data_IF_952954845238
#
_entry.id   IF_952954845238
#
_cell.length_a   1.000
_cell.length_b   1.000
_cell.length_c   1.000
_cell.angle_alpha   90.00
_cell.angle_beta   90.00
_cell.angle_gamma   90.00
#
_symmetry.space_group_name_H-M   'P 1'
#
loop_
_entity.id
_entity.type
_entity.pdbx_description
1 polymer ?
#
# COMPACT_ATOMS: atom_id res chain seq x y z
N UNK A 1 -6.00 11.45 3.81
CA UNK A 1 -6.13 10.29 4.39
C UNK A 1 -6.61 10.48 5.96
N UNK A 2 -7.04 9.49 6.34
CA UNK A 2 -7.59 9.09 8.05
C UNK A 2 -7.85 10.90 8.28
N UNK A 3 -8.11 12.12 7.97
CA UNK A 3 -8.41 13.10 8.67
C UNK A 3 -9.56 13.28 9.40
N UNK A 4 -9.72 11.91 10.64
CA UNK A 4 -10.39 11.86 11.81
C UNK A 4 -9.71 10.85 12.88
N UNK A 5 -10.25 10.83 14.08
CA UNK A 5 -9.85 10.44 15.04
C UNK A 5 -10.61 9.12 15.10
N UNK A 6 -11.87 9.32 14.82
CA UNK A 6 -12.90 8.14 14.94
C UNK A 6 -13.72 8.33 13.92
N UNK A 7 -13.96 7.17 13.22
CA UNK A 7 -15.23 6.72 12.37
C UNK A 7 -15.81 7.24 12.29
N UNK A 8 -16.91 7.07 13.32
CA UNK A 8 -18.01 8.07 13.81
C UNK A 8 -18.19 9.44 13.65
N UNK A 9 -16.74 9.74 13.60
CA UNK A 9 -16.90 11.53 13.41
C UNK A 9 -17.50 12.03 11.88
N UNK A 10 -17.15 10.98 10.70
CA UNK A 10 -17.66 10.76 9.80
C UNK A 10 -19.27 11.24 9.12
N UNK A 11 -20.07 10.41 10.17
CA UNK A 11 -21.42 10.94 10.53
C UNK A 11 -21.62 12.44 10.13
N UNK A 12 -21.18 13.06 10.53
CA UNK A 12 -20.97 14.75 10.99
C UNK A 12 -20.55 15.67 9.94
N UNK A 13 -20.20 14.55 8.85
CA UNK A 13 -19.72 15.63 7.69
C UNK A 13 -20.17 15.59 6.60
N UNK A 14 -20.65 16.42 5.46
CA UNK A 14 -21.74 16.59 4.78
C UNK A 14 -20.31 16.50 3.51
N UNK A 15 -20.20 15.26 2.88
CA UNK A 15 -18.82 14.73 1.74
C UNK A 15 -19.27 15.11 0.86
N UNK A 16 -20.28 15.65 0.32
CA UNK A 16 -20.71 16.24 -1.11
C UNK A 16 -19.70 17.72 -1.13
N UNK A 17 -19.39 18.43 0.29
CA UNK A 17 -18.30 19.79 -0.23
C UNK A 17 -16.76 19.40 0.30
N UNK A 18 -17.13 17.86 0.21
CA UNK A 18 -15.06 17.47 1.10
C UNK A 18 -14.51 16.66 -0.32
N UNK A 19 -13.00 16.78 -0.03
CA UNK A 19 -12.33 15.53 -1.21
C UNK A 19 -12.24 14.53 -0.63
N UNK A 20 -12.02 13.75 -1.75
CA UNK A 20 -12.30 12.50 -1.33
C UNK A 20 -11.41 12.25 -0.16
N UNK A 21 -12.44 11.27 0.76
CA UNK A 21 -11.65 10.34 2.48
C UNK A 21 -11.24 8.98 1.68
N UNK A 22 -9.73 8.80 2.55
CA UNK A 22 -9.19 7.43 2.23
C UNK A 22 -9.04 6.73 3.70
N UNK A 23 -8.80 6.20 3.74
CA UNK A 23 -8.60 4.99 5.03
C UNK A 23 -7.30 4.38 4.67
N UNK A 24 -5.94 4.52 5.82
CA UNK A 24 -5.00 3.57 5.82
C UNK A 24 -4.76 2.44 7.19
N UNK A 25 -4.44 3.62 8.46
CA UNK A 25 -4.87 2.44 9.54
C UNK A 25 -5.61 1.64 9.66
N UNK A 26 -6.95 1.96 9.52
CA UNK A 26 -8.08 1.62 9.56
C UNK A 26 -8.23 0.03 8.40
N UNK A 27 -7.62 0.31 7.56
CA UNK A 27 -7.72 -0.43 6.41
C UNK A 27 -6.87 -2.03 6.61
N UNK A 28 -7.11 -2.30 8.05
CA UNK A 28 -6.41 -3.44 8.62
C UNK A 28 -6.42 -5.14 8.06
N UNK A 29 -7.82 -5.32 7.48
CA UNK A 29 -8.14 -6.91 6.88
C UNK A 29 -9.28 -7.09 5.65
N UNK A 30 -9.39 -7.18 5.32
CA UNK A 30 -10.78 -7.44 4.47
C UNK A 30 -12.06 -6.69 4.88
N UNK A 31 -11.84 -7.94 5.60
CA UNK A 31 -13.68 -7.94 6.45
C UNK A 31 -14.14 -6.04 6.98
N UNK A 32 -12.86 -5.91 7.83
CA UNK A 32 -12.88 -4.07 8.31
C UNK A 32 -13.10 -3.55 7.37
N UNK A 33 -12.53 -3.51 6.26
CA UNK A 33 -12.35 -2.55 4.88
C UNK A 33 -14.17 -2.37 4.40
N UNK A 34 -14.21 -3.70 4.42
CA UNK A 34 -15.55 -3.79 3.41
C UNK A 34 -16.68 -3.53 4.40
N UNK A 35 -16.72 -3.47 5.95
CA UNK A 35 -17.24 -2.96 6.58
C UNK A 35 -17.71 -1.71 6.89
N UNK A 36 -16.13 -0.90 6.48
CA UNK A 36 -15.71 0.45 6.84
C UNK A 36 -16.53 1.11 5.38
N UNK A 37 -16.09 0.78 4.32
CA UNK A 37 -16.61 1.34 3.20
C UNK A 37 -18.38 1.04 2.53
N UNK A 38 -18.65 0.59 3.53
CA UNK A 38 -20.22 0.16 3.45
C UNK A 38 -21.20 0.84 4.58
N UNK A 39 -20.43 1.60 5.71
CA UNK A 39 -20.75 2.25 6.87
C UNK A 39 -20.81 3.83 6.60
N UNK A 40 -19.31 3.93 5.79
CA UNK A 40 -18.92 5.52 6.18
C UNK A 40 -18.61 5.86 4.66
N UNK A 41 -18.72 7.22 4.34
CA UNK A 41 -18.17 7.69 2.90
C UNK A 41 -17.08 7.87 2.71
N UNK A 42 -16.64 6.62 2.80
CA UNK A 42 -14.80 6.36 2.76
C UNK A 42 -14.87 6.13 0.63
N UNK A 43 -14.26 6.94 0.39
CA UNK A 43 -14.15 6.78 -1.14
C UNK A 43 -12.36 6.12 -2.04
N UNK A 44 -11.47 5.95 -0.91
CA UNK A 44 -10.21 5.64 -1.17
C UNK A 44 -9.78 4.72 -0.20
N UNK A 45 -8.87 3.72 -0.11
CA UNK A 45 -8.51 2.61 0.94
C UNK A 45 -7.16 2.56 -0.03
N UNK A 46 -6.01 3.16 1.23
CA UNK A 46 -4.45 2.60 1.28
C UNK A 46 -4.42 0.70 1.14
N UNK A 47 -4.11 0.36 0.55
CA UNK A 47 -3.91 -1.30 0.48
C UNK A 47 -2.26 -1.56 0.65
N UNK A 48 -1.68 -1.97 1.58
CA UNK A 48 -0.73 -2.62 2.52
C UNK A 48 -0.07 -4.21 1.98
N UNK A 49 0.06 -4.94 1.12
CA UNK A 49 0.34 -5.62 0.91
C UNK A 49 0.51 -6.61 1.67
N UNK A 50 1.12 -6.52 2.47
CA UNK A 50 2.20 -7.68 3.54
C UNK A 50 0.91 -7.39 4.99
N UNK A 51 0.26 -6.33 4.67
CA UNK A 51 -1.07 -6.13 6.20
C UNK A 51 -2.12 -6.89 6.05
N UNK A 52 -2.26 -7.32 4.50
CA UNK A 52 -3.54 -7.99 4.46
C UNK A 52 -3.03 -9.84 3.94
N UNK A 53 -2.09 -10.09 4.17
CA UNK A 53 -1.28 -11.60 4.63
C UNK A 53 -0.90 -12.11 3.26
N UNK A 54 -0.46 -10.82 1.93
CA UNK A 54 0.37 -11.33 0.77
C UNK A 54 -0.07 -10.65 -0.26
N UNK A 55 0.65 -11.11 -1.44
CA UNK A 55 -0.28 -10.09 -2.89
C UNK A 55 -0.92 -10.66 -3.38
N UNK A 56 -1.66 -11.83 -3.27
CA UNK A 56 -2.77 -12.46 -3.60
C UNK A 56 -3.84 -11.81 -2.87
N UNK A 57 -3.90 -11.95 -2.12
CA UNK A 57 -4.97 -11.34 -1.40
C UNK A 57 -5.43 -9.87 -1.50
N UNK A 58 -3.69 -9.31 -1.41
CA UNK A 58 -4.32 -7.79 -1.64
C UNK A 58 -4.74 -7.42 -3.20
N UNK A 59 -4.24 -8.48 -4.33
CA UNK A 59 -4.70 -7.97 -5.61
C UNK A 59 -6.06 -8.55 -5.64
N UNK A 60 -6.76 -9.46 -5.27
CA UNK A 60 -8.06 -9.70 -4.65
C UNK A 60 -8.89 -8.72 -4.53
N UNK A 61 -8.36 -8.01 -3.26
CA UNK A 61 -9.05 -6.68 -2.66
C UNK A 61 -9.28 -5.79 -3.51
N UNK A 62 -7.92 -5.43 -4.30
CA UNK A 62 -7.65 -4.28 -5.40
C UNK A 62 -9.45 -4.29 -6.21
N UNK A 63 -9.19 -5.64 -6.66
CA UNK A 63 -10.41 -5.98 -7.61
C UNK A 63 -11.71 -5.75 -7.11
N UNK A 64 -12.00 -6.17 -6.02
CA UNK A 64 -13.18 -5.78 -5.93
C UNK A 64 -13.43 -4.43 -5.10
N UNK A 65 -12.38 -3.82 -4.44
CA UNK A 65 -12.25 -2.04 -4.27
C UNK A 65 -12.84 -1.32 -5.93
N UNK A 66 -12.29 -1.62 -6.99
CA UNK A 66 -12.86 -1.28 -8.00
C UNK A 66 -13.97 -1.69 -8.83
N UNK A 67 -14.52 -2.82 -8.29
CA UNK A 67 -16.04 -3.14 -8.40
C UNK A 67 -17.08 -2.29 -7.75
N UNK A 68 -16.57 -1.49 -6.87
CA UNK A 68 -17.46 -0.75 -5.80
C UNK A 68 -17.26 0.65 -6.08
N UNK A 69 -16.26 1.11 -6.98
CA UNK A 69 -15.80 2.41 -7.20
C UNK A 69 -15.13 3.06 -5.86
N UNK A 70 -14.44 2.37 -5.51
CA UNK A 70 -13.59 2.42 -4.22
C UNK A 70 -12.12 2.56 -5.15
N UNK A 71 -11.35 4.13 -5.13
CA UNK A 71 -10.30 4.32 -5.09
C UNK A 71 -9.27 3.49 -4.41
N UNK A 72 -8.27 3.32 -5.15
CA UNK A 72 -6.93 2.37 -4.36
C UNK A 72 -5.75 3.02 -4.63
N UNK A 73 -4.99 3.37 -3.23
CA UNK A 73 -3.25 3.65 -3.24
C UNK A 73 -3.00 2.38 -2.97
N UNK A 74 -1.93 1.85 -3.56
CA UNK A 74 -1.00 1.00 -3.03
C UNK A 74 -0.23 1.33 -2.40
N UNK A 75 0.17 1.04 -1.25
CA UNK A 75 1.26 1.38 0.06
C UNK A 75 2.26 0.92 0.16
N UNK A 76 3.59 1.43 0.41
CA UNK A 76 4.20 0.56 1.18
C UNK A 76 4.06 0.43 2.51
N UNK A 77 5.42 -0.30 3.46
CA UNK A 77 5.96 -0.22 4.81
C UNK A 77 7.28 0.15 4.68
N UNK A 78 7.86 -0.76 6.18
CA UNK A 78 9.33 -0.61 6.15
C UNK A 78 9.56 -1.90 5.42
N UNK A 79 9.85 -1.94 3.95
CA UNK A 79 10.08 -2.90 3.34
C UNK A 79 11.70 -3.24 2.86
N UNK A 80 12.09 -4.57 2.88
CA UNK A 80 12.91 -4.88 2.03
C UNK A 80 12.89 -4.76 0.48
N UNK A 81 14.14 -4.96 -0.40
CA UNK A 81 13.57 -4.58 -1.79
C UNK A 81 12.89 -5.92 -2.29
N UNK A 82 13.00 -6.87 -1.83
CA UNK A 82 12.25 -8.20 -2.60
C UNK A 82 10.48 -7.07 -2.01
N UNK A 83 9.40 -7.28 -1.03
CA UNK A 83 8.76 -6.45 -0.69
C UNK A 83 8.85 -5.60 -1.58
N UNK A 84 9.12 -4.39 -1.20
CA UNK A 84 9.13 -3.47 -2.43
C UNK A 84 8.74 -3.59 -3.62
N UNK A 85 9.47 -4.44 -4.19
CA UNK A 85 9.19 -4.75 -5.39
C UNK A 85 7.89 -5.37 -5.78
N UNK A 86 7.34 -6.42 -5.30
CA UNK A 86 6.08 -6.88 -5.09
C UNK A 86 4.65 -5.39 -4.98
N UNK A 87 5.25 -4.70 -3.85
CA UNK A 87 4.19 -3.47 -3.87
C UNK A 87 4.38 -2.44 -4.74
N UNK A 88 5.51 -2.50 -5.81
CA UNK A 88 5.77 -1.81 -6.78
C UNK A 88 4.78 -2.31 -8.13
N UNK A 89 4.61 -3.95 -8.03
CA UNK A 89 4.21 -4.34 -9.25
C UNK A 89 2.42 -4.00 -8.81
N UNK A 90 2.45 -4.31 -7.80
CA UNK A 90 0.43 -3.82 -7.38
C UNK A 90 0.32 -2.95 -7.69
N UNK A 91 1.19 -1.78 -7.38
CA UNK A 91 0.77 -0.18 -7.57
C UNK A 91 0.37 0.08 -9.01
N UNK A 92 0.81 -0.68 -10.42
CA UNK A 92 -0.01 -0.68 -11.75
C UNK A 92 -1.55 -1.00 -11.27
N UNK A 93 -1.83 -1.82 -10.06
CA UNK A 93 -3.54 -1.98 -10.41
C UNK A 93 -3.96 -0.84 -9.61
N UNK A 94 -3.41 0.23 -8.90
CA UNK A 94 -3.60 1.48 -7.94
C UNK A 94 -4.70 2.47 -9.04
N UNK A 95 -5.41 2.68 -8.36
CA UNK A 95 -6.46 4.15 -8.80
C UNK A 95 -5.71 5.30 -8.81
N UNK A 96 -4.47 5.24 -8.11
CA UNK A 96 -3.31 6.44 -7.87
C UNK A 96 -2.13 6.28 -8.21
N UNK A 97 -1.11 7.06 -8.25
CA UNK A 97 0.39 6.34 -7.73
C UNK A 97 0.41 5.49 -6.66
N UNK A 98 1.20 4.72 -6.52
CA UNK A 98 1.22 4.08 -5.29
C UNK A 98 2.61 4.90 -4.31
N UNK A 99 2.52 4.68 -2.78
CA UNK A 99 3.50 4.97 -1.63
C UNK A 99 4.80 4.22 -1.95
N UNK A 100 5.88 4.29 -2.71
CA UNK A 100 6.48 3.72 -2.92
C UNK A 100 8.18 4.22 -2.62
N UNK A 101 9.01 3.77 -1.10
CA UNK A 101 10.18 4.66 -1.11
C UNK A 101 10.68 4.03 -1.88
N UNK A 102 12.51 4.78 -2.35
CA UNK A 102 13.40 3.74 -3.07
C UNK A 102 14.52 3.44 -2.23
N UNK A 103 15.43 2.63 -2.70
CA UNK A 103 16.61 1.72 -2.56
C UNK A 103 17.21 2.71 -1.28
N UNK A 104 17.62 2.26 0.01
CA UNK A 104 18.50 2.57 0.97
C UNK A 104 17.53 4.18 1.50
N UNK A 105 16.45 4.31 1.84
CA UNK A 105 15.80 5.10 2.48
C UNK A 105 15.45 4.84 3.95
N UNK A 106 15.19 3.83 4.20
CA UNK A 106 15.18 3.27 5.47
C UNK A 106 16.02 1.96 5.79
N UNK A 107 16.77 1.68 5.02
CA UNK A 107 17.76 0.49 5.66
C UNK A 107 18.92 0.54 4.86
N UNK A 108 20.48 0.94 5.45
CA UNK A 108 21.56 0.65 4.85
C UNK A 108 21.99 -0.40 4.13
N UNK A 109 21.50 -1.46 4.41
CA UNK A 109 21.98 -2.51 3.84
C UNK A 109 20.51 -3.95 3.65
N UNK A 110 20.50 -4.36 2.41
CA UNK A 110 19.21 -4.90 2.22
C UNK A 110 20.10 -6.13 1.69
N UNK A 111 19.41 -7.31 1.68
CA UNK A 111 19.80 -8.60 1.03
C UNK A 111 18.69 -9.11 -0.49
N UNK A 112 18.77 -8.20 -1.46
CA UNK A 112 18.05 -7.38 -2.54
C UNK A 112 19.32 -6.55 -3.12
N UNK A 113 19.90 -6.54 -5.05
CA UNK A 113 20.08 -5.79 -5.63
C UNK A 113 19.54 -5.59 -6.20
N UNK A 114 19.72 -4.05 -7.12
CA UNK A 114 18.72 -3.87 -7.88
C UNK A 114 17.46 -2.68 -7.90
N UNK A 115 17.30 -3.01 -7.04
CA UNK A 115 15.64 -2.24 -6.69
C UNK A 115 15.26 -1.08 -6.30
N UNK A 116 14.50 -0.39 -6.60
CA UNK A 116 14.31 1.15 -6.52
C UNK A 116 15.31 1.82 -6.20
N UNK A 117 16.25 2.06 -7.26
CA UNK A 117 17.06 3.05 -7.17
C UNK A 117 16.87 4.37 -7.74
N UNK A 118 16.42 5.40 -7.23
CA UNK A 118 16.40 6.67 -8.07
C UNK A 118 17.13 6.90 -8.81
N UNK A 119 16.96 7.62 -9.79
CA UNK A 119 17.83 7.83 -11.11
C UNK A 119 16.94 9.16 -11.77
N UNK A 120 17.39 10.28 -11.76
CA UNK A 120 16.79 11.15 -12.10
C UNK A 120 15.38 11.60 -12.54
N UNK A 121 14.90 11.40 -10.98
CA UNK A 121 13.51 11.13 -10.56
C UNK A 121 12.14 10.26 -10.66
N UNK A 122 13.49 9.71 -11.42
CA UNK A 122 12.49 7.97 -12.03
C UNK A 122 13.33 6.86 -10.48
N UNK A 123 12.14 5.93 -10.77
CA UNK A 123 12.40 5.09 -9.45
C UNK A 123 12.45 3.67 -10.94
N UNK A 124 13.34 2.92 -10.43
CA UNK A 124 13.15 1.37 -11.39
C UNK A 124 12.99 0.38 -10.34
N UNK A 125 12.28 -0.44 -11.03
CA UNK A 125 12.20 -1.50 -10.21
C UNK A 125 11.98 -2.77 -11.03
N UNK A 126 13.37 -3.86 -11.01
CA UNK A 126 13.43 -4.63 -11.72
C UNK A 126 13.00 -5.89 -10.83
N UNK A 127 13.26 -6.99 -11.62
CA UNK A 127 13.53 -8.27 -10.73
C UNK A 127 14.18 -8.38 -9.72
N UNK A 128 14.08 -8.71 -8.37
CA UNK A 128 15.66 -8.84 -7.41
C UNK A 128 16.43 -9.86 -7.71
N UNK A 129 17.70 -9.86 -7.43
CA UNK A 129 18.77 -11.07 -7.21
C UNK A 129 18.88 -10.25 -5.64
N UNK A 130 18.13 -12.36 -5.38
CA UNK A 130 18.40 -12.15 -3.76
C UNK A 130 20.16 -12.42 -3.37
N UNK A 131 21.43 -11.43 -2.80
CA UNK A 131 22.07 -12.53 -1.89
C UNK A 131 21.84 -13.29 -0.79
N UNK A 132 21.78 -14.12 -1.25
CA UNK A 132 22.04 -15.10 -0.22
C UNK A 132 22.52 -15.36 1.61
N UNK A 133 24.02 -14.82 0.83
CA UNK A 133 25.16 -14.53 2.13
C UNK A 133 24.51 -13.55 2.87
N UNK A 134 23.85 -12.65 2.56
CA UNK A 134 22.95 -11.30 3.47
C UNK A 134 21.88 -12.48 4.31
N UNK A 135 21.55 -12.98 4.14
CA UNK A 135 20.13 -13.51 5.16
C UNK A 135 21.58 -14.61 6.02
N UNK A 136 21.92 -15.58 6.28
CA UNK A 136 23.08 -16.06 7.30
C UNK A 136 23.36 -15.29 8.29
N UNK A 137 23.09 -14.02 8.21
CA UNK A 137 23.45 -13.33 9.44
C UNK A 137 22.42 -13.29 10.72
N UNK A 138 21.54 -14.10 10.25
CA UNK A 138 20.39 -13.91 11.45
C UNK A 138 20.47 -15.41 11.85
N UNK A 139 20.85 -16.64 11.63
CA UNK A 139 20.96 -17.30 12.47
C UNK A 139 22.09 -17.53 14.07
#
# INVERSE_FOLDING_TARGET
>A
EEPFKDLNDLSYIDVTHYPAIAIDEKATDLQSILKIIHQYPITAVVVKPFRLGGIDRALELIHLLKEKDIKVIVGGMYEYGLSRYFTALLAKEGSYPGDITPDGYYFETDFTQGIGKLKEGLIYFNPPKININALSVYE
#
